data_IF_286097907275
#
_entry.id   IF_286097907275
#
_cell.length_a   1.000
_cell.length_b   1.000
_cell.length_c   1.000
_cell.angle_alpha   90.00
_cell.angle_beta   90.00
_cell.angle_gamma   90.00
#
_symmetry.space_group_name_H-M   'P 1'
#
loop_
_entity.id
_entity.type
_entity.pdbx_description
1 polymer ?
#
# COMPACT_ATOMS: atom_id res chain seq x y z
N UNK A 1 22.99 26.11 -10.41
CA UNK A 1 22.43 26.71 -9.47
C UNK A 1 23.79 26.29 -8.58
N UNK A 2 25.30 27.00 -8.00
CA UNK A 2 25.66 27.11 -7.04
C UNK A 2 25.14 27.77 -5.74
N UNK A 3 24.97 26.91 -5.00
CA UNK A 3 24.20 26.97 -3.33
C UNK A 3 25.15 27.82 -2.89
N UNK A 4 24.64 29.36 -2.62
CA UNK A 4 25.32 30.14 -1.39
C UNK A 4 25.59 30.14 -0.18
N UNK A 5 26.81 29.94 0.18
CA UNK A 5 27.02 29.11 1.53
C UNK A 5 26.65 31.09 2.25
N UNK A 6 26.11 31.32 3.10
CA UNK A 6 26.46 32.31 3.94
C UNK A 6 27.16 32.38 4.70
N UNK A 7 28.34 33.26 4.72
CA UNK A 7 29.11 33.52 6.23
C UNK A 7 29.11 34.36 6.61
N UNK A 8 29.32 34.16 7.83
CA UNK A 8 28.99 35.70 8.90
C UNK A 8 27.86 36.49 9.15
N UNK A 9 27.17 36.24 9.71
CA UNK A 9 26.02 37.56 10.37
C UNK A 9 25.79 36.47 11.95
N UNK A 10 25.61 37.00 13.34
CA UNK A 10 25.25 36.34 14.28
C UNK A 10 24.07 35.64 14.21
N UNK A 11 24.16 34.37 13.99
CA UNK A 11 22.92 33.32 14.06
C UNK A 11 22.70 33.07 15.84
N UNK A 12 21.96 32.78 15.28
CA UNK A 12 20.89 32.50 16.59
C UNK A 12 21.36 30.49 17.36
N UNK A 13 21.88 30.57 18.04
CA UNK A 13 22.36 29.13 18.27
C UNK A 13 21.38 27.98 17.97
N UNK A 14 20.40 27.95 17.89
CA UNK A 14 19.04 27.15 17.27
C UNK A 14 18.91 27.25 16.19
N UNK A 15 19.20 26.16 15.43
CA UNK A 15 18.21 26.18 13.79
C UNK A 15 17.41 25.91 13.76
N UNK A 16 16.10 26.70 13.54
CA UNK A 16 15.07 25.97 12.91
C UNK A 16 14.72 24.88 12.47
N UNK A 17 14.30 24.18 12.78
CA UNK A 17 13.83 22.64 12.38
C UNK A 17 12.59 22.85 11.41
N UNK A 18 12.43 22.69 10.55
CA UNK A 18 11.76 22.49 9.61
C UNK A 18 10.60 21.49 9.98
N UNK A 19 8.98 21.94 9.70
CA UNK A 19 8.09 21.08 10.13
C UNK A 19 7.98 19.42 9.83
N UNK A 20 8.27 18.67 10.23
CA UNK A 20 8.27 17.38 9.83
C UNK A 20 6.77 16.16 10.36
N UNK A 21 6.43 15.26 9.74
CA UNK A 21 5.67 14.30 9.91
C UNK A 21 6.43 13.13 10.79
N UNK A 22 6.33 12.21 11.85
CA UNK A 22 6.27 11.09 12.02
C UNK A 22 5.64 9.80 11.44
N UNK A 23 6.58 8.65 11.07
CA UNK A 23 5.92 7.82 9.65
C UNK A 23 4.82 7.84 10.07
N UNK A 24 3.68 8.01 9.57
CA UNK A 24 2.36 7.98 9.67
C UNK A 24 1.82 6.04 9.29
N UNK A 25 2.48 5.53 8.05
CA UNK A 25 2.36 3.90 7.69
C UNK A 25 2.93 3.29 8.49
N UNK A 26 3.28 3.53 9.62
CA UNK A 26 4.53 2.45 10.53
C UNK A 26 2.98 1.52 11.33
N UNK A 27 2.11 2.02 11.38
CA UNK A 27 0.96 1.20 12.20
C UNK A 27 0.18 0.54 10.55
N UNK A 28 0.38 0.50 9.60
CA UNK A 28 -0.33 0.13 8.45
C UNK A 28 -0.30 -0.96 7.97
N UNK A 29 0.70 -1.92 8.01
CA UNK A 29 1.05 -3.18 7.92
C UNK A 29 1.95 -3.89 8.73
N UNK A 30 2.16 -5.41 8.84
CA UNK A 30 2.34 -6.17 9.21
C UNK A 30 3.91 -6.39 9.72
N UNK A 31 3.93 -6.18 10.88
CA UNK A 31 5.72 -6.82 11.17
C UNK A 31 6.34 -8.44 11.28
N UNK A 32 4.54 -8.62 11.54
CA UNK A 32 4.60 -10.40 12.30
C UNK A 32 5.10 -11.93 11.04
N UNK A 33 4.88 -11.03 9.57
CA UNK A 33 5.08 -12.29 8.45
C UNK A 33 6.47 -12.60 8.39
N UNK A 34 6.50 -13.91 8.76
CA UNK A 34 8.04 -14.43 8.63
C UNK A 34 8.70 -14.14 7.01
N UNK A 35 8.85 -13.27 7.18
CA UNK A 35 9.57 -12.93 5.55
C UNK A 35 11.17 -13.27 5.60
N UNK A 36 11.35 -14.45 4.80
CA UNK A 36 12.65 -15.13 4.76
C UNK A 36 12.90 -14.47 3.46
N UNK A 37 14.45 -13.73 3.90
CA UNK A 37 15.37 -13.01 2.80
C UNK A 37 15.94 -14.18 1.70
N UNK A 38 15.78 -14.58 0.82
CA UNK A 38 16.22 -15.31 -0.29
C UNK A 38 17.21 -14.26 -1.24
N UNK A 39 18.72 -14.62 -0.75
CA UNK A 39 19.47 -13.69 -1.31
C UNK A 39 19.55 -12.30 -1.13
N UNK A 40 19.94 -11.73 -2.41
CA UNK A 40 20.41 -10.26 -2.06
C UNK A 40 19.29 -9.31 -1.91
N UNK A 41 18.09 -9.06 -2.74
CA UNK A 41 16.68 -8.61 -2.90
C UNK A 41 15.16 -8.84 -3.05
N UNK A 42 14.95 -10.44 -2.22
CA UNK A 42 13.85 -11.36 -2.72
C UNK A 42 13.64 -11.16 -1.71
N UNK A 43 12.25 -11.44 -1.31
CA UNK A 43 11.48 -11.61 -0.06
C UNK A 43 10.42 -12.82 -0.76
N UNK A 44 10.24 -14.07 0.65
CA UNK A 44 9.39 -15.05 -0.24
C UNK A 44 7.90 -15.06 0.94
N UNK A 45 7.46 -15.08 0.71
CA UNK A 45 6.18 -15.03 1.69
C UNK A 45 5.23 -16.58 1.48
N UNK A 46 4.86 -17.19 2.11
CA UNK A 46 4.18 -18.56 2.26
C UNK A 46 2.74 -19.04 2.54
N UNK A 47 2.35 -18.92 1.78
CA UNK A 47 0.66 -18.89 2.00
C UNK A 47 0.16 -20.63 1.69
N UNK A 48 -0.17 -21.38 2.39
CA UNK A 48 -0.72 -23.10 2.19
C UNK A 48 -2.41 -22.75 2.27
N UNK A 49 -2.99 -23.34 1.14
CA UNK A 49 -4.05 -23.82 0.70
C UNK A 49 -4.75 -24.67 1.28
N UNK A 50 -6.42 -24.20 1.80
CA UNK A 50 -7.09 -25.28 2.50
C UNK A 50 -8.12 -26.05 1.55
N UNK A 51 -8.19 -27.63 2.53
CA UNK A 51 -9.32 -28.43 1.53
C UNK A 51 -10.93 -28.00 1.78
N UNK A 52 -11.16 -28.33 0.55
CA UNK A 52 -12.57 -28.16 0.57
C UNK A 52 -13.35 -28.77 1.82
N UNK A 53 -14.18 -28.63 2.16
CA UNK A 53 -15.65 -29.35 2.52
C UNK A 53 -15.91 -30.42 1.80
N UNK A 54 -15.80 -31.96 2.18
CA UNK A 54 -16.84 -32.75 1.58
C UNK A 54 -17.76 -33.33 2.57
N UNK A 55 -18.78 -34.11 2.11
CA UNK A 55 -20.08 -34.45 2.61
C UNK A 55 -19.41 -35.52 2.98
N UNK A 56 -19.36 -35.68 4.29
CA UNK A 56 -19.65 -37.24 4.83
C UNK A 56 -20.21 -38.52 4.64
N UNK A 57 -20.19 -39.98 3.85
CA UNK A 57 -20.18 -40.85 3.61
C UNK A 57 -20.10 -41.46 4.74
N UNK A 58 -21.18 -42.57 5.20
CA UNK A 58 -21.12 -43.51 6.27
C UNK A 58 -20.84 -44.98 6.20
N UNK A 59 -21.03 -45.27 4.64
CA UNK A 59 -20.17 -46.45 3.78
C UNK A 59 -19.40 -46.17 3.24
N UNK A 60 -18.59 -47.32 2.82
CA UNK A 60 -17.31 -47.38 1.40
C UNK A 60 -16.04 -47.03 2.24
N UNK A 61 -15.08 -47.21 1.06
CA UNK A 61 -13.87 -46.17 1.11
C UNK A 61 -13.80 -44.63 1.39
N UNK A 62 -12.96 -44.01 1.71
CA UNK A 62 -12.79 -42.38 1.19
C UNK A 62 -14.08 -41.70 2.18
N UNK A 63 -14.47 -42.11 3.20
CA UNK A 63 -15.79 -41.38 3.93
C UNK A 63 -15.76 -40.19 4.03
N UNK A 64 -14.55 -39.23 4.28
CA UNK A 64 -14.29 -37.91 4.35
C UNK A 64 -14.21 -37.55 2.89
N UNK A 65 -13.87 -37.88 1.99
CA UNK A 65 -13.94 -37.65 0.47
C UNK A 65 -12.20 -38.29 -0.03
N UNK A 66 -12.16 -37.87 -1.30
CA UNK A 66 -10.91 -38.40 -1.68
C UNK A 66 -9.60 -37.49 -1.12
N UNK A 67 -8.98 -38.06 -0.56
CA UNK A 67 -7.56 -37.61 -0.17
C UNK A 67 -6.67 -36.40 -1.03
N UNK A 68 -6.42 -35.28 -1.02
CA UNK A 68 -5.88 -34.55 -1.74
C UNK A 68 -4.79 -33.92 -0.80
N UNK A 69 -3.37 -33.78 -1.43
CA UNK A 69 -2.44 -32.96 -0.95
C UNK A 69 -2.75 -31.53 -1.06
N UNK A 70 -2.10 -31.48 0.53
CA UNK A 70 -2.28 -29.67 0.51
C UNK A 70 -0.88 -28.96 -0.43
N UNK A 71 -1.70 -28.02 -1.02
CA UNK A 71 -0.50 -27.10 -2.12
C UNK A 71 -0.59 -25.64 -1.54
N UNK A 72 0.81 -25.50 -1.38
CA UNK A 72 1.60 -24.29 -0.62
C UNK A 72 2.24 -23.35 -2.44
N UNK A 73 1.33 -21.84 -2.04
CA UNK A 73 1.79 -21.16 -3.01
C UNK A 73 2.63 -20.41 -2.27
N UNK A 74 3.78 -19.92 -3.09
CA UNK A 74 4.92 -18.98 -2.26
C UNK A 74 5.25 -17.99 -3.73
N UNK A 75 4.85 -16.53 -3.17
CA UNK A 75 5.06 -15.31 -3.78
C UNK A 75 6.47 -14.80 -3.32
N UNK A 76 7.25 -14.62 -4.68
CA UNK A 76 8.28 -13.75 -4.24
C UNK A 76 8.11 -12.37 -4.67
N UNK A 77 8.54 -11.58 -3.69
CA UNK A 77 8.70 -10.21 -3.81
C UNK A 77 10.30 -9.83 -4.11
N UNK A 78 10.30 -8.73 -5.06
CA UNK A 78 11.53 -8.27 -5.72
C UNK A 78 11.65 -7.07 -5.22
N UNK A 79 12.46 -6.79 -4.00
CA UNK A 79 13.07 -5.21 -3.66
C UNK A 79 13.29 -4.25 -4.92
N UNK A 80 13.25 -3.49 -5.16
CA UNK A 80 13.39 -2.61 -6.40
C UNK A 80 14.43 -1.27 -5.47
N UNK A 81 13.78 -0.97 -4.56
CA UNK A 81 14.24 0.55 -4.19
C UNK A 81 15.50 0.49 -2.91
N UNK A 82 16.52 1.02 -3.84
CA UNK A 82 17.60 1.38 -3.26
C UNK A 82 17.86 2.75 -3.20
N UNK A 83 18.38 3.44 -2.16
CA UNK A 83 18.08 4.99 -2.18
C UNK A 83 19.39 5.33 -1.00
N UNK A 84 20.28 6.38 -1.48
CA UNK A 84 21.17 6.60 -0.61
C UNK A 84 21.13 8.61 -0.87
N UNK A 85 21.98 8.83 0.12
CA UNK A 85 22.12 10.36 0.12
C UNK A 85 23.50 10.69 0.32
N UNK A 86 24.59 11.37 0.16
CA UNK A 86 25.51 12.16 0.99
C UNK A 86 25.57 13.17 1.03
N UNK A 87 26.28 14.07 1.83
CA UNK A 87 26.53 15.33 1.88
C UNK A 87 27.91 15.65 2.59
N UNK A 88 28.94 17.09 2.66
CA UNK A 88 29.70 17.44 3.41
C UNK A 88 29.65 18.53 4.17
N UNK A 89 29.90 18.45 5.83
CA UNK A 89 30.10 19.68 6.53
C UNK A 89 31.78 20.29 6.76
N UNK A 90 31.84 20.77 6.38
CA UNK A 90 33.58 21.48 6.19
C UNK A 90 33.97 22.37 7.45
N UNK A 91 35.12 21.57 8.35
CA UNK A 91 35.63 22.47 9.10
C UNK A 91 35.28 24.08 9.52
N UNK A 92 35.73 24.30 8.35
CA UNK A 92 36.24 25.71 8.19
C UNK A 92 34.67 26.74 8.17
N UNK A 93 33.80 26.17 7.47
CA UNK A 93 32.51 26.62 7.44
C UNK A 93 31.75 26.53 9.03
N UNK A 94 32.28 25.32 9.07
CA UNK A 94 30.83 24.65 10.72
C UNK A 94 31.32 25.71 11.89
N UNK A 95 33.06 25.89 11.80
CA UNK A 95 33.80 27.09 12.84
C UNK A 95 33.33 28.23 12.91
N UNK A 96 33.34 28.92 11.47
CA UNK A 96 32.38 30.11 11.29
C UNK A 96 30.60 30.56 11.35
N UNK A 97 30.58 28.97 11.58
CA UNK A 97 28.78 29.15 11.69
C UNK A 97 28.95 28.90 13.23
N UNK A 98 30.01 28.74 14.53
CA UNK A 98 29.60 28.49 15.84
C UNK A 98 29.19 27.51 15.53
N UNK A 99 29.60 26.10 14.99
CA UNK A 99 29.23 24.55 15.22
C UNK A 99 27.51 24.06 14.74
N UNK A 100 27.20 25.14 14.42
CA UNK A 100 25.32 24.94 13.89
C UNK A 100 24.99 23.52 13.42
N UNK A 101 25.86 23.20 12.55
CA UNK A 101 25.75 22.51 11.47
C UNK A 101 26.63 20.51 12.41
N UNK A 102 26.21 20.21 13.09
CA UNK A 102 26.49 18.83 13.67
C UNK A 102 26.07 18.00 13.05
N UNK A 103 27.00 17.38 12.35
CA UNK A 103 26.93 15.86 11.33
C UNK A 103 25.10 14.78 12.33
N UNK A 104 25.61 14.32 13.94
CA UNK A 104 24.32 13.50 13.92
C UNK A 104 23.24 14.62 14.07
N UNK A 105 22.90 16.07 14.10
CA UNK A 105 21.75 16.49 14.31
C UNK A 105 21.31 16.79 12.96
N UNK A 106 22.44 16.62 12.06
CA UNK A 106 22.18 17.03 10.29
C UNK A 106 21.36 15.78 9.89
N UNK A 107 22.15 14.33 10.34
CA UNK A 107 21.35 13.01 9.80
C UNK A 107 20.03 13.01 10.80
N UNK A 108 19.83 13.26 11.74
CA UNK A 108 18.37 12.76 12.51
C UNK A 108 17.28 13.73 11.59
N UNK A 109 17.66 15.27 11.24
CA UNK A 109 16.99 15.80 10.25
C UNK A 109 16.87 15.18 9.26
N UNK A 110 18.07 15.10 8.07
CA UNK A 110 17.64 14.41 7.32
C UNK A 110 16.96 13.06 6.90
N UNK A 111 16.78 12.05 8.34
CA UNK A 111 15.93 11.29 8.20
C UNK A 111 14.71 11.55 8.65
N UNK A 112 14.42 12.51 9.41
CA UNK A 112 13.15 12.62 9.81
C UNK A 112 12.16 13.57 8.24
N UNK A 113 13.14 14.74 7.95
CA UNK A 113 12.62 15.73 6.53
C UNK A 113 12.39 14.82 5.15
N UNK A 114 13.39 14.06 5.18
CA UNK A 114 12.88 13.53 3.56
C UNK A 114 12.96 12.06 3.56
N UNK A 115 13.50 11.08 4.21
CA UNK A 115 13.86 9.61 4.04
C UNK A 115 12.69 8.92 4.39
N UNK A 116 11.79 9.34 5.67
CA UNK A 116 10.50 9.09 6.42
C UNK A 116 9.60 9.23 5.10
N UNK A 117 9.18 10.68 5.25
CA UNK A 117 8.07 11.08 4.03
C UNK A 117 8.09 10.30 3.03
N UNK A 118 9.37 10.31 2.30
CA UNK A 118 9.90 9.43 0.80
C UNK A 118 9.39 8.43 0.88
N UNK A 119 9.45 7.16 2.14
CA UNK A 119 9.07 6.09 2.19
C UNK A 119 7.66 5.64 2.46
N UNK A 120 6.64 6.94 3.23
CA UNK A 120 5.31 7.10 3.30
C UNK A 120 4.83 6.80 2.36
N UNK A 121 5.04 8.15 1.50
CA UNK A 121 4.53 8.56 0.13
C UNK A 121 4.59 7.16 -0.93
N UNK A 122 5.90 6.46 -0.67
CA UNK A 122 6.30 5.40 -1.86
C UNK A 122 5.39 4.35 -1.06
N UNK A 123 5.24 4.24 0.25
CA UNK A 123 4.27 2.82 0.44
C UNK A 123 2.79 2.97 0.18
N UNK A 124 2.43 3.90 0.34
CA UNK A 124 0.96 4.45 0.36
C UNK A 124 0.27 4.10 -1.60
N UNK A 125 1.37 4.95 -2.20
CA UNK A 125 1.31 4.57 -4.06
C UNK A 125 1.22 3.41 -4.22
N UNK A 126 2.36 2.27 -3.58
CA UNK A 126 1.80 0.79 -3.86
C UNK A 126 1.03 -0.20 -3.45
N UNK A 127 0.61 0.27 -2.29
CA UNK A 127 -0.61 -0.05 -1.68
C UNK A 127 -2.12 0.57 -2.24
N UNK A 128 -2.13 1.95 -2.79
CA UNK A 128 -3.11 1.99 -3.20
C UNK A 128 -3.15 1.17 -4.96
N UNK A 129 -1.83 1.36 -5.54
CA UNK A 129 -2.30 0.65 -6.85
C UNK A 129 -2.81 -0.86 -7.07
N UNK A 130 -2.02 -1.61 -5.87
CA UNK A 130 -2.38 -2.91 -5.42
C UNK A 130 -3.33 -2.88 -4.86
N UNK A 131 -4.43 -2.31 -4.34
CA UNK A 131 -6.06 -2.48 -3.93
C UNK A 131 -6.60 -3.86 -4.27
N UNK A 132 -7.10 -4.41 -3.47
CA UNK A 132 -8.11 -5.32 -3.98
C UNK A 132 -9.69 -4.83 -4.09
N UNK A 133 -10.02 -3.32 -3.28
CA UNK A 133 -11.15 -3.03 -3.92
C UNK A 133 -10.97 -1.74 -3.85
N UNK A 134 -10.98 -1.31 -5.46
CA UNK A 134 -10.66 0.53 -5.92
C UNK A 134 -12.39 0.58 -6.30
N UNK A 135 -12.88 1.82 -5.36
CA UNK A 135 -14.17 2.34 -6.54
C UNK A 135 -13.98 3.69 -6.50
N UNK A 136 -14.60 3.80 -7.62
CA UNK A 136 -15.08 5.07 -8.26
C UNK A 136 -16.15 5.86 -7.48
N UNK A 137 -16.10 7.54 -6.96
CA UNK A 137 -17.04 7.95 -6.87
C UNK A 137 -17.45 8.72 -7.72
N UNK A 138 -19.12 9.03 -7.98
CA UNK A 138 -19.46 9.55 -8.32
C UNK A 138 -19.06 11.23 -8.35
N UNK A 139 -19.19 12.10 -7.05
CA UNK A 139 -18.72 13.01 -6.62
C UNK A 139 -17.42 13.02 -5.38
N UNK A 140 -16.82 13.89 -5.65
CA UNK A 140 -16.06 14.48 -4.35
C UNK A 140 -16.40 13.96 -2.90
N UNK A 141 -16.16 13.65 -1.69
CA UNK A 141 -16.84 13.43 -0.65
C UNK A 141 -16.67 14.94 0.03
N UNK A 142 -17.77 15.03 0.38
CA UNK A 142 -18.71 15.98 1.26
C UNK A 142 -19.12 16.02 2.32
N UNK A 143 -19.49 17.01 3.25
CA UNK A 143 -20.05 16.41 4.80
C UNK A 143 -21.07 15.51 4.86
N UNK A 144 -22.08 15.48 4.00
CA UNK A 144 -23.15 14.78 3.65
C UNK A 144 -22.94 13.31 3.42
N UNK A 145 -21.73 12.94 2.82
CA UNK A 145 -21.55 12.18 1.87
C UNK A 145 -20.83 11.23 2.37
N UNK A 146 -19.94 11.79 3.17
CA UNK A 146 -18.37 11.29 3.40
C UNK A 146 -18.59 10.22 4.57
N UNK A 147 -19.77 10.47 5.34
CA UNK A 147 -19.86 9.39 6.34
C UNK A 147 -20.69 8.07 6.04
N UNK A 148 -21.06 7.80 5.15
CA UNK A 148 -21.95 7.13 4.40
C UNK A 148 -20.61 6.35 2.90
N UNK A 149 -20.06 6.94 2.38
CA UNK A 149 -18.81 6.25 1.91
C UNK A 149 -18.09 5.63 2.51
N UNK A 150 -17.58 5.79 3.81
CA UNK A 150 -16.78 5.28 4.92
C UNK A 150 -17.83 3.66 5.27
N UNK A 151 -18.57 4.01 5.60
CA UNK A 151 -19.48 2.65 6.17
C UNK A 151 -19.93 1.59 4.37
N UNK A 152 -20.08 2.30 3.21
CA UNK A 152 -19.91 1.39 2.38
C UNK A 152 -18.43 0.76 2.38
N UNK A 153 -17.54 1.40 2.06
CA UNK A 153 -16.07 0.72 2.38
C UNK A 153 -16.07 -0.36 3.05
N UNK A 154 -16.67 -0.43 4.38
CA UNK A 154 -16.19 -0.94 5.51
C UNK A 154 -17.42 -2.38 4.66
N UNK A 155 -18.58 -1.97 4.17
CA UNK A 155 -19.12 -3.54 3.70
C UNK A 155 -18.60 -4.02 2.80
N UNK A 156 -18.39 -2.95 1.73
CA UNK A 156 -17.40 -3.76 0.62
C UNK A 156 -15.88 -5.08 1.30
N UNK A 157 -15.53 -4.80 2.41
CA UNK A 157 -14.92 -5.07 3.12
C UNK A 157 -15.02 -6.13 3.87
N UNK A 158 -16.21 -6.46 4.63
CA UNK A 158 -17.21 -7.04 5.33
C UNK A 158 -17.65 -8.37 4.49
N UNK A 159 -18.04 -8.39 3.14
CA UNK A 159 -18.60 -9.10 1.96
C UNK A 159 -17.53 -9.89 1.52
N UNK A 160 -16.19 -9.32 1.72
CA UNK A 160 -15.00 -9.74 1.20
C UNK A 160 -14.24 -10.84 2.63
N UNK A 161 -14.86 -10.97 3.70
CA UNK A 161 -14.12 -11.39 4.53
C UNK A 161 -13.13 -10.90 5.56
N UNK A 162 -12.70 -9.78 5.24
CA UNK A 162 -12.08 -9.07 6.00
C UNK A 162 -12.02 -8.62 7.24
N UNK A 163 -11.43 -9.01 7.91
CA UNK A 163 -11.76 -8.91 9.63
C UNK A 163 -11.68 -7.75 9.76
N UNK A 164 -12.47 -7.22 10.42
CA UNK A 164 -13.16 -6.11 11.05
C UNK A 164 -11.77 -5.13 12.40
N UNK A 165 -11.26 -6.39 12.88
CA UNK A 165 -9.64 -5.81 13.56
C UNK A 165 -8.51 -5.26 13.08
N UNK A 166 -8.40 -4.00 13.20
CA UNK A 166 -7.00 -3.62 12.79
C UNK A 166 -6.89 -3.50 11.45
N UNK A 167 -8.56 -2.51 10.61
CA UNK A 167 -8.35 -1.66 9.91
C UNK A 167 -8.01 0.12 10.35
N UNK A 168 -7.47 0.43 9.50
CA UNK A 168 -6.93 2.16 9.62
C UNK A 168 -7.36 2.76 8.55
N UNK A 169 -8.16 3.98 8.92
CA UNK A 169 -8.34 5.00 7.60
C UNK A 169 -7.32 6.21 7.93
N UNK A 170 -7.34 5.52 6.54
CA UNK A 170 -5.87 7.01 5.79
C UNK A 170 -7.25 8.01 5.15
N UNK A 171 -7.10 9.04 5.77
CA UNK A 171 -7.86 10.42 5.05
C UNK A 171 -6.92 11.40 4.59
N UNK A 172 -7.01 12.13 3.44
CA UNK A 172 -6.78 13.66 3.29
C UNK A 172 -6.89 14.57 4.13
N UNK A 173 -5.76 15.34 4.60
CA UNK A 173 -6.36 16.17 5.59
C UNK A 173 -7.19 17.51 5.26
N UNK A 174 -7.24 17.96 3.88
CA UNK A 174 -8.52 18.56 3.42
C UNK A 174 -9.79 18.27 3.97
N UNK A 175 -10.17 17.23 3.83
CA UNK A 175 -11.46 16.34 4.13
C UNK A 175 -11.88 16.33 5.48
N UNK A 176 -10.82 16.23 6.23
CA UNK A 176 -11.15 16.17 7.84
C UNK A 176 -12.27 16.97 8.20
N UNK A 177 -12.53 18.34 7.70
CA UNK A 177 -13.53 19.11 8.17
C UNK A 177 -14.87 18.56 7.79
N UNK A 178 -14.93 17.72 6.79
CA UNK A 178 -16.08 17.38 6.17
C UNK A 178 -16.67 16.34 6.77
N UNK A 179 -15.89 15.38 7.71
CA UNK A 179 -16.29 14.27 8.09
C UNK A 179 -16.33 14.80 9.87
N UNK A 180 -15.48 15.50 10.45
CA UNK A 180 -15.81 16.11 11.52
C UNK A 180 -16.82 16.90 11.77
N UNK A 181 -17.53 17.44 10.91
CA UNK A 181 -18.89 18.05 10.89
C UNK A 181 -20.02 17.11 10.22
N UNK A 182 -19.86 15.88 9.69
CA UNK A 182 -20.99 14.88 9.76
C UNK A 182 -21.78 14.67 11.35
N UNK A 183 -23.15 14.23 11.06
CA UNK A 183 -23.70 14.25 12.51
C UNK A 183 -23.30 12.90 12.76
N UNK A 184 -22.63 11.79 12.57
CA UNK A 184 -22.69 10.52 12.75
C UNK A 184 -20.36 10.23 13.11
N UNK A 185 -20.19 11.42 13.14
CA UNK A 185 -18.86 11.54 13.78
C UNK A 185 -18.64 12.18 15.36
N UNK A 186 -18.48 11.07 15.91
CA UNK A 186 -18.08 10.94 17.58
C UNK A 186 -16.56 11.00 17.98
N UNK A 187 -16.31 12.47 18.11
CA UNK A 187 -14.90 12.77 19.01
C UNK A 187 -14.46 11.61 19.74
N UNK A 188 -13.39 11.36 19.40
CA UNK A 188 -12.46 10.78 20.85
C UNK A 188 -12.55 11.86 21.85
N UNK A 189 -13.46 12.02 22.85
CA UNK A 189 -13.13 12.73 23.70
C UNK A 189 -12.50 12.30 25.13
N UNK A 190 -12.00 10.64 25.22
CA UNK A 190 -12.12 10.12 26.02
C UNK A 190 -10.67 9.57 26.23
N UNK A 191 -10.10 9.45 25.32
CA UNK A 191 -8.90 8.26 24.91
C UNK A 191 -7.71 9.12 24.91
N UNK A 192 -7.29 9.47 25.94
CA UNK A 192 -6.19 10.51 26.54
C UNK A 192 -4.90 10.60 25.64
N UNK A 193 -4.29 11.43 26.18
CA UNK A 193 -2.74 11.51 25.40
C UNK A 193 -1.95 10.40 24.37
N UNK A 194 -1.96 9.45 24.58
CA UNK A 194 -1.64 8.52 24.08
C UNK A 194 -2.36 8.27 22.22
N UNK A 195 -3.34 8.61 21.86
CA UNK A 195 -3.64 8.83 20.69
C UNK A 195 -3.35 10.22 19.60
N UNK A 196 -2.89 11.31 20.35
CA UNK A 196 -2.25 12.49 20.36
C UNK A 196 -0.88 11.78 19.52
N UNK A 197 -0.13 11.34 20.55
CA UNK A 197 1.00 10.76 19.87
C UNK A 197 1.07 9.96 18.60
N UNK A 198 0.47 9.19 18.36
CA UNK A 198 0.09 8.15 17.19
C UNK A 198 -0.28 8.82 16.25
N UNK A 199 -0.69 9.91 15.85
CA UNK A 199 -1.55 10.69 15.02
C UNK A 199 -2.92 10.29 14.68
N UNK A 200 -3.28 9.97 15.56
CA UNK A 200 -4.86 9.08 15.69
C UNK A 200 -5.44 10.26 15.77
N UNK A 201 -6.40 10.79 14.58
CA UNK A 201 -7.52 11.87 14.80
C UNK A 201 -8.48 12.02 15.65
N UNK A 202 -8.98 10.41 15.51
CA UNK A 202 -10.47 9.71 16.29
C UNK A 202 -10.67 8.53 15.95
N UNK A 203 -12.03 7.89 15.54
CA UNK A 203 -12.37 7.00 15.67
C UNK A 203 -13.63 6.89 14.89
N UNK A 204 -13.60 6.30 13.33
CA UNK A 204 -15.18 6.26 12.74
C UNK A 204 -15.82 5.22 12.87
N UNK A 205 -16.57 4.62 13.17
CA UNK A 205 -17.57 3.45 13.00
C UNK A 205 -16.63 2.31 13.77
N UNK A 206 -15.84 2.56 14.51
CA UNK A 206 -14.66 1.77 15.57
C UNK A 206 -13.27 1.81 14.72
N UNK A 207 -13.39 2.32 13.54
CA UNK A 207 -12.08 2.61 12.93
C UNK A 207 -11.19 3.53 13.16
N UNK A 208 -9.86 3.56 13.76
CA UNK A 208 -8.87 4.94 13.79
C UNK A 208 -8.62 5.12 12.65
N UNK A 209 -8.72 6.93 12.43
CA UNK A 209 -8.42 7.77 11.50
C UNK A 209 -7.19 8.23 11.57
N UNK A 210 -6.74 7.77 10.48
CA UNK A 210 -5.08 9.00 10.75
C UNK A 210 -4.95 10.02 9.38
N UNK A 211 -4.91 11.41 9.32
CA UNK A 211 -4.92 12.22 8.54
C UNK A 211 -3.63 12.30 8.01
N UNK A 212 -3.34 12.72 6.62
CA UNK A 212 -2.21 12.62 5.86
C UNK A 212 -2.36 13.57 4.82
N UNK A 213 -1.43 14.36 4.95
CA UNK A 213 -1.07 16.07 3.79
C UNK A 213 -1.61 15.15 2.25
N UNK A 214 -2.40 16.23 1.79
CA UNK A 214 -3.46 15.79 0.79
C UNK A 214 -2.27 15.37 -0.33
N UNK A 215 -0.64 16.39 -0.58
CA UNK A 215 0.32 16.05 -1.39
C UNK A 215 0.39 14.09 -0.83
N UNK A 216 0.39 13.40 -0.28
CA UNK A 216 1.42 12.57 0.17
C UNK A 216 0.23 11.06 -0.22
N UNK A 217 -1.20 11.57 -0.52
CA UNK A 217 -2.13 11.06 -0.37
C UNK A 217 -2.05 10.01 -2.36
N UNK A 218 -1.81 9.59 -2.65
CA UNK A 218 -2.11 8.92 -4.01
C UNK A 218 -2.81 9.34 -5.12
N UNK A 219 -2.40 9.77 -6.17
CA UNK A 219 -3.21 10.49 -7.21
C UNK A 219 -4.76 10.14 -7.32
N UNK A 220 -5.84 11.26 -7.45
CA UNK A 220 -6.95 11.26 -7.63
C UNK A 220 -7.93 9.85 -6.49
N UNK A 221 -6.95 9.61 -5.00
CA UNK A 221 -7.72 8.84 -4.02
C UNK A 221 -8.10 9.98 -3.29
N UNK A 222 -9.08 9.91 -2.81
CA UNK A 222 -9.59 10.18 -1.80
C UNK A 222 -9.43 9.98 0.17
N UNK A 223 -9.48 8.53 0.02
CA UNK A 223 -9.15 8.12 1.37
C UNK A 223 -8.78 6.95 1.15
N UNK A 224 -7.58 5.76 2.16
CA UNK A 224 -7.66 4.70 2.02
C UNK A 224 -8.80 3.75 3.45
N UNK A 225 -9.05 2.69 3.16
CA UNK A 225 -9.46 1.65 4.36
C UNK A 225 -7.84 0.55 4.26
N UNK A 226 -7.36 0.47 4.84
CA UNK A 226 -6.03 -0.53 4.88
C UNK A 226 -6.49 -1.30 6.47
N UNK A 227 -6.63 -2.60 5.92
CA UNK A 227 -6.04 -3.94 6.72
C UNK A 227 -4.73 -4.48 7.42
N UNK A 228 -4.45 -4.35 8.53
CA UNK A 228 -3.23 -4.22 8.83
C UNK A 228 -1.95 -5.81 8.43
N UNK A 229 -3.43 -6.98 7.84
CA UNK A 229 -2.15 -8.23 7.36
C UNK A 229 -2.18 -8.45 5.83
N UNK A 230 -2.52 -7.11 5.22
CA UNK A 230 -2.86 -7.01 3.83
C UNK A 230 -1.34 -6.42 2.91
N UNK A 231 -0.92 -5.42 3.64
CA UNK A 231 0.00 -4.85 3.67
C UNK A 231 1.93 -5.44 3.86
N UNK A 232 2.37 -5.37 3.40
CA UNK A 232 4.05 -5.46 3.81
C UNK A 232 4.63 -4.51 3.58
N UNK A 233 6.28 -3.89 4.55
CA UNK A 233 7.20 -2.95 3.60
C UNK A 233 8.20 -3.82 4.55
N UNK A 234 8.75 -4.42 3.76
CA UNK A 234 10.25 -5.00 4.19
C UNK A 234 10.98 -4.09 4.13
N UNK A 235 12.24 -4.19 4.65
CA UNK A 235 13.40 -2.78 4.76
C UNK A 235 14.58 -4.22 5.34
N UNK A 236 15.28 -4.04 4.08
CA UNK A 236 16.66 -5.01 4.52
C UNK A 236 17.88 -4.22 5.22
N UNK A 237 18.44 -2.73 4.72
CA UNK A 237 19.82 -2.14 5.09
C UNK A 237 18.84 -0.53 5.28
N UNK A 238 19.25 0.06 6.62
CA UNK A 238 19.33 1.19 6.97
C UNK A 238 20.75 1.47 7.82
N UNK A 239 21.23 1.89 6.77
CA UNK A 239 22.86 1.98 7.25
C UNK A 239 23.12 3.50 7.49
N UNK A 240 23.50 4.54 8.07
CA UNK A 240 24.19 5.47 8.26
C UNK A 240 25.69 5.99 8.66
N UNK A 241 26.54 6.42 8.28
CA UNK A 241 27.95 6.20 8.18
C UNK A 241 28.22 8.28 8.11
N UNK A 242 29.07 8.27 9.63
CA UNK A 242 29.46 9.94 9.57
C UNK A 242 31.01 9.42 9.58
N UNK A 243 31.98 9.82 8.72
CA UNK A 243 33.10 9.79 8.76
C UNK A 243 33.86 11.35 8.81
N UNK A 244 34.68 10.62 9.81
CA UNK A 244 35.78 12.17 10.14
C UNK A 244 36.97 12.35 8.97
N UNK A 245 37.08 13.44 8.06
CA UNK A 245 37.78 13.99 7.90
C UNK A 245 38.69 12.73 6.58
N UNK A 246 37.46 12.60 5.77
CA UNK A 246 37.71 11.59 4.70
C UNK A 246 39.10 12.21 3.92
N UNK A 247 39.28 11.21 3.12
CA UNK A 247 40.21 11.68 2.41
C UNK A 247 39.60 12.50 1.30
N UNK A 248 40.13 14.06 0.86
CA UNK A 248 40.16 14.99 -0.17
C UNK A 248 38.55 16.07 0.60
N UNK A 249 38.60 16.00 1.92
CA UNK A 249 37.28 16.53 2.59
C UNK A 249 37.84 17.28 4.19
N UNK A 250 37.79 18.55 4.37
CA UNK A 250 38.22 18.61 5.57
C UNK A 250 36.73 19.22 6.08
N UNK A 251 36.77 17.74 6.93
CA UNK A 251 35.29 18.09 7.57
C UNK A 251 34.66 16.53 8.10
N UNK A 252 33.71 16.52 8.17
CA UNK A 252 32.62 15.50 8.23
C UNK A 252 31.78 15.03 6.54
N UNK A 253 32.00 13.74 6.55
CA UNK A 253 31.16 12.96 5.51
C UNK A 253 30.37 12.59 6.03
N UNK A 254 28.63 12.42 5.53
CA UNK A 254 27.32 12.27 6.13
C UNK A 254 26.93 11.37 5.26
N UNK A 255 26.80 10.19 5.20
CA UNK A 255 26.33 9.18 4.00
C UNK A 255 25.35 8.60 4.75
N UNK A 256 24.33 7.88 4.04
CA UNK A 256 23.08 6.76 4.09
C UNK A 256 22.37 6.16 3.24
N UNK A 257 22.22 5.05 3.50
CA UNK A 257 21.58 3.90 2.42
C UNK A 257 20.51 3.19 3.11
N UNK A 258 19.63 3.24 2.49
CA UNK A 258 18.45 2.38 2.72
C UNK A 258 17.89 1.36 1.52
N UNK A 259 17.68 0.63 1.69
CA UNK A 259 16.70 -0.35 0.78
C UNK A 259 15.57 -1.10 1.34
N UNK A 260 14.37 -0.43 0.87
CA UNK A 260 12.93 -0.94 1.43
C UNK A 260 12.29 -1.29 -0.01
N UNK A 261 11.46 -1.50 0.13
CA UNK A 261 10.08 -1.49 -0.57
C UNK A 261 8.53 -2.28 0.17
N UNK A 262 7.67 -2.23 -0.74
CA UNK A 262 6.49 -1.80 0.08
C UNK A 262 5.41 -2.86 -1.23
N UNK A 263 4.73 -3.85 -0.79
CA UNK A 263 4.04 -4.86 -1.63
C UNK A 263 2.46 -4.92 -0.64
N UNK A 264 1.40 -5.59 -1.63
CA UNK A 264 0.22 -6.27 -1.11
C UNK A 264 0.41 -7.49 -1.36
N UNK A 265 0.03 -8.24 0.18
CA UNK A 265 -0.04 -9.56 -0.36
C UNK A 265 -1.49 -10.43 -1.14
N UNK A 266 -1.33 -11.01 -1.72
CA UNK A 266 -2.65 -11.30 -3.26
C UNK A 266 -3.53 -11.89 -2.62
N UNK A 267 -3.33 -12.93 -1.63
CA UNK A 267 -4.43 -13.42 -1.15
C UNK A 267 -5.57 -12.34 -0.57
N UNK A 268 -4.57 -11.30 0.28
CA UNK A 268 -4.98 -10.63 1.45
C UNK A 268 -5.51 -9.16 0.56
N UNK A 269 -5.17 -8.61 -0.60
CA UNK A 269 -5.31 -7.69 -1.12
C UNK A 269 -6.72 -6.79 -1.43
N UNK A 270 -7.91 -7.91 -0.61
CA UNK A 270 -9.11 -7.05 -0.57
C UNK A 270 -8.90 -6.54 0.64
N UNK A 271 -8.22 -6.78 1.56
CA UNK A 271 -8.02 -5.74 2.73
C UNK A 271 -7.52 -4.39 2.35
N UNK A 272 -7.30 -4.23 1.24
CA UNK A 272 -6.87 -2.34 0.85
C UNK A 272 -8.16 -1.93 0.10
N UNK A 273 -8.93 -0.93 0.30
CA UNK A 273 -9.66 -0.21 0.01
C UNK A 273 -9.36 0.94 -0.08
N UNK A 274 -9.86 1.59 -1.73
CA UNK A 274 -9.60 3.17 -2.30
C UNK A 274 -10.73 3.71 -2.40
N UNK A 275 -11.13 4.96 -2.30
CA UNK A 275 -11.92 5.81 -2.52
C UNK A 275 -10.95 6.36 -3.64
N UNK A 276 -11.77 6.54 -4.91
CA UNK A 276 -11.55 7.58 -5.91
C UNK A 276 -12.09 8.10 -6.77
N UNK A 277 -11.39 9.39 -7.29
CA UNK A 277 -12.25 10.24 -8.19
C UNK A 277 -12.76 9.64 -9.49
N UNK A 278 -13.87 9.77 -10.26
CA UNK A 278 -14.89 9.24 -10.99
C UNK A 278 -13.71 8.94 -12.45
N UNK A 279 -13.95 8.02 -12.62
CA UNK A 279 -13.58 7.85 -14.00
C UNK A 279 -12.06 7.00 -13.99
N UNK A 280 -11.26 7.15 -12.47
CA UNK A 280 -10.16 6.86 -12.52
C UNK A 280 -9.85 5.05 -11.69
N UNK A 281 -10.91 4.15 -11.97
CA UNK A 281 -10.64 2.92 -11.53
C UNK A 281 -11.42 2.62 -13.16
N UNK A 282 -10.34 1.38 -13.44
CA UNK A 282 -11.17 0.23 -15.05
C UNK A 282 -12.20 -0.28 -14.67
N UNK A 283 -12.90 -0.50 -15.86
CA UNK A 283 -14.37 -0.95 -15.64
C UNK A 283 -14.26 -2.32 -15.46
N UNK A 284 -15.34 -2.92 -14.46
CA UNK A 284 -14.78 -4.80 -14.26
C UNK A 284 -15.53 -4.91 -15.76
N UNK A 285 -14.36 -6.00 -16.51
CA UNK A 285 -14.38 -6.67 -17.40
C UNK A 285 -15.91 -7.72 -17.24
N UNK A 286 -16.37 -7.54 -18.26
CA UNK A 286 -17.65 -9.07 -18.76
C UNK A 286 -17.30 -9.84 -19.48
N UNK A 287 -17.81 -11.04 -19.13
CA UNK A 287 -17.26 -12.48 -19.56
C UNK A 287 -18.53 -12.88 -20.33
N UNK A 288 -18.16 -13.91 -21.23
CA UNK A 288 -20.02 -14.56 -21.92
C UNK A 288 -18.85 -15.79 -22.58
N UNK A 289 -19.61 -16.53 -22.51
CA UNK A 289 -19.17 -17.99 -22.72
C UNK A 289 -20.01 -18.38 -23.66
N UNK A 290 -19.42 -18.76 -24.89
CA UNK A 290 -20.43 -19.36 -25.96
C UNK A 290 -19.53 -20.74 -26.68
N UNK A 291 -20.28 -22.07 -26.75
CA UNK A 291 -19.75 -23.29 -27.28
C UNK A 291 -18.15 -23.22 -26.30
N UNK A 292 -18.24 -23.43 -25.06
CA UNK A 292 -17.18 -23.79 -24.41
C UNK A 292 -15.79 -22.43 -24.62
N UNK A 293 -16.29 -21.57 -25.48
CA UNK A 293 -15.27 -20.23 -25.28
C UNK A 293 -15.45 -19.00 -24.71
N UNK A 294 -14.61 -18.31 -24.12
CA UNK A 294 -14.59 -17.12 -23.58
C UNK A 294 -14.49 -15.93 -24.13
N UNK A 295 -15.52 -15.26 -24.40
CA UNK A 295 -15.46 -13.63 -24.99
C UNK A 295 -15.31 -12.46 -23.69
N UNK A 296 -13.82 -12.22 -23.71
CA UNK A 296 -14.29 -10.49 -22.68
C UNK A 296 -14.05 -9.12 -22.99
N UNK A 297 -14.70 -8.74 -22.53
CA UNK A 297 -14.45 -7.08 -22.66
C UNK A 297 -14.59 -6.44 -21.73
N UNK A 298 -13.97 -4.87 -21.94
CA UNK A 298 -13.99 -3.94 -21.21
C UNK A 298 -14.36 -2.68 -21.57
N UNK A 299 -15.11 -1.97 -20.67
CA UNK A 299 -15.63 -0.14 -20.93
C UNK A 299 -14.68 0.67 -21.11
N UNK A 300 -13.61 -0.11 -20.66
CA UNK A 300 -12.30 1.01 -20.41
C UNK A 300 -11.75 0.94 -21.44
N UNK A 301 -12.24 1.66 -22.50
CA UNK A 301 -11.03 1.96 -23.68
C UNK A 301 -9.31 1.43 -23.49
N UNK A 302 -8.84 1.46 -24.54
CA UNK A 302 -7.44 0.60 -24.06
C UNK A 302 -6.68 -0.21 -22.61
N UNK A 303 -8.02 -0.69 -22.29
CA UNK A 303 -7.38 -1.23 -20.62
C UNK A 303 -6.92 -2.43 -21.70
N UNK A 304 -5.97 -3.40 -20.73
CA UNK A 304 -5.34 -4.61 -21.04
C UNK A 304 -6.66 -5.41 -20.43
N UNK A 305 -6.90 -6.53 -20.37
CA UNK A 305 -7.85 -7.74 -19.65
C UNK A 305 -6.75 -8.75 -19.69
N UNK A 306 -6.55 -9.10 -18.31
CA UNK A 306 -5.63 -10.30 -17.75
C UNK A 306 -6.61 -11.55 -17.21
N UNK A 307 -6.56 -12.65 -17.72
CA UNK A 307 -7.52 -13.60 -16.88
C UNK A 307 -6.71 -14.81 -16.82
N UNK A 308 -7.49 -15.52 -16.12
CA UNK A 308 -6.98 -17.21 -15.34
C UNK A 308 -7.99 -18.16 -15.55
N UNK A 309 -7.45 -18.73 -15.28
CA UNK A 309 -8.21 -20.25 -15.43
C UNK A 309 -8.30 -21.21 -14.20
N UNK A 310 -6.96 -21.11 -13.72
CA UNK A 310 -6.84 -22.39 -12.66
C UNK A 310 -7.36 -21.39 -10.62
N UNK A 311 -8.28 -20.56 -10.76
CA UNK A 311 -8.92 -20.34 -10.00
C UNK A 311 -8.13 -18.92 -8.93
N UNK A 312 -6.96 -18.65 -9.43
CA UNK A 312 -6.47 -17.37 -9.40
C UNK A 312 -6.60 -16.26 -9.24
N UNK A 313 -5.99 -14.53 -8.79
CA UNK A 313 -6.75 -14.01 -8.70
C UNK A 313 -5.83 -13.27 -10.04
N UNK A 314 -6.76 -12.76 -11.16
CA UNK A 314 -5.30 -12.59 -12.61
C UNK A 314 -4.97 -11.01 -12.44
N UNK A 315 -5.09 -10.17 -11.35
CA UNK A 315 -4.26 -8.88 -11.08
C UNK A 315 -2.85 -9.11 -10.71
N UNK A 316 -2.46 -10.40 -9.67
CA UNK A 316 -1.47 -10.82 -9.04
C UNK A 316 -1.24 -12.09 -9.33
N UNK A 317 -1.95 -12.90 -10.17
CA UNK A 317 -0.91 -14.37 -10.25
C UNK A 317 0.01 -14.33 -11.23
N UNK A 318 0.81 -15.07 -11.20
CA UNK A 318 2.03 -15.54 -12.65
C UNK A 318 1.80 -15.88 -13.54
N UNK A 319 0.23 -17.00 -13.44
CA UNK A 319 -0.19 -17.49 -14.11
C UNK A 319 -1.15 -17.40 -15.15
N UNK A 320 -1.06 -15.27 -14.95
CA UNK A 320 -2.19 -14.73 -15.36
C UNK A 320 -2.01 -13.97 -17.41
N UNK A 321 -2.64 -14.45 -18.28
CA UNK A 321 -2.48 -14.30 -19.48
C UNK A 321 -3.18 -13.31 -20.03
N UNK A 322 -2.79 -12.26 -20.73
CA UNK A 322 -3.49 -11.51 -21.49
C UNK A 322 -4.35 -11.93 -22.39
N UNK A 323 -5.70 -11.33 -22.63
CA UNK A 323 -6.84 -11.75 -23.30
C UNK A 323 -6.47 -10.63 -24.93
N UNK A 324 -6.81 -11.83 -26.06
CA UNK A 324 -6.57 -11.20 -27.25
C UNK A 324 -8.25 -12.01 -27.96
N UNK A 325 -8.47 -10.73 -29.25
CA UNK A 325 -9.68 -11.40 -29.00
C UNK A 325 -9.69 -12.46 -30.55
N UNK A 326 -8.32 -12.55 -31.33
CA UNK A 326 -8.21 -13.52 -32.02
C UNK A 326 -7.32 -14.60 -31.51
N UNK A 327 -7.35 -15.25 -30.01
CA UNK A 327 -6.98 -16.36 -29.25
C UNK A 327 -8.09 -16.20 -27.76
N UNK A 328 -9.62 -16.62 -27.99
CA UNK A 328 -10.04 -16.61 -26.78
C UNK A 328 -9.70 -18.22 -25.87
N UNK A 329 -9.89 -17.65 -24.55
CA UNK A 329 -10.11 -19.15 -23.82
C UNK A 329 -10.70 -20.28 -23.91
N UNK A 330 -10.47 -21.45 -24.21
CA UNK A 330 -10.98 -22.34 -23.84
C UNK A 330 -11.57 -22.90 -22.61
N UNK A 331 -12.25 -22.91 -21.95
CA UNK A 331 -12.85 -23.83 -20.69
C UNK A 331 -13.38 -25.00 -21.00
N UNK A 332 -13.10 -26.04 -20.02
CA UNK A 332 -13.91 -27.45 -19.96
C UNK A 332 -15.67 -26.80 -19.05
N UNK A 333 -16.35 -27.72 -19.21
CA UNK A 333 -17.57 -27.82 -18.34
C UNK A 333 -16.96 -27.80 -16.69
N UNK A 334 -17.84 -26.66 -16.05
CA UNK A 334 -17.65 -26.71 -15.07
C UNK A 334 -16.37 -25.69 -14.20
N UNK A 335 -15.39 -25.53 -15.89
CA UNK A 335 -14.40 -24.50 -15.12
C UNK A 335 -14.32 -23.23 -14.78
N UNK A 336 -13.62 -22.21 -13.86
CA UNK A 336 -14.15 -20.84 -13.81
C UNK A 336 -13.04 -20.00 -14.53
N UNK A 337 -13.57 -18.93 -15.28
CA UNK A 337 -12.87 -18.03 -15.71
C UNK A 337 -12.71 -16.64 -14.70
N UNK A 338 -11.38 -16.08 -14.26
CA UNK A 338 -11.24 -14.84 -13.98
C UNK A 338 -10.75 -13.63 -14.50
N UNK A 339 -11.08 -12.54 -14.47
CA UNK A 339 -11.11 -11.67 -15.35
C UNK A 339 -10.68 -9.76 -14.48
N UNK A 340 -9.62 -9.39 -15.14
CA UNK A 340 -9.69 -7.82 -14.27
C UNK A 340 -8.93 -7.26 -15.46
N UNK A 341 -9.52 -5.97 -15.83
CA UNK A 341 -8.98 -5.00 -16.36
C UNK A 341 -8.15 -4.13 -16.02
N UNK A 342 -6.79 -3.48 -16.61
CA UNK A 342 -5.33 -2.75 -16.26
C UNK A 342 -4.82 -2.15 -17.05
N UNK A 343 -5.12 -0.71 -16.72
CA UNK A 343 -4.68 0.57 -17.54
C UNK A 343 -3.55 1.25 -16.50
N UNK A 344 -2.52 1.61 -17.57
CA UNK A 344 -1.85 3.09 -17.07
C UNK A 344 -2.44 4.23 -16.70
N UNK A 345 -2.12 4.74 -15.72
CA UNK A 345 -3.19 5.96 -14.89
C UNK A 345 -4.16 5.88 -14.46
N UNK A 346 -4.83 4.70 -14.58
CA UNK A 346 -6.11 4.20 -14.04
C UNK A 346 -5.68 2.80 -12.37
N UNK A 347 -6.50 2.77 -11.94
CA UNK A 347 -6.64 1.76 -10.96
C UNK A 347 -6.80 0.24 -11.26
N UNK A 348 -6.74 -0.69 -10.69
CA UNK A 348 -7.41 -1.75 -11.74
C UNK A 348 -8.16 -1.94 -11.28
N UNK A 349 -9.13 -2.65 -12.05
CA UNK A 349 -10.84 -3.12 -11.92
C UNK A 349 -11.18 -4.69 -10.87
N UNK A 350 -12.52 -4.54 -10.52
CA UNK A 350 -12.37 -5.68 -9.49
C UNK A 350 -12.11 -6.74 -10.92
N UNK A 351 -12.79 -8.09 -9.90
CA UNK A 351 -12.55 -9.40 -10.75
C UNK A 351 -13.65 -9.71 -10.94
N UNK A 352 -14.07 -9.81 -12.28
CA UNK A 352 -15.16 -10.80 -12.72
C UNK A 352 -14.70 -12.10 -12.81
N UNK A 353 -15.86 -13.04 -12.70
CA UNK A 353 -15.95 -14.49 -12.66
C UNK A 353 -17.37 -15.33 -13.30
N UNK A 354 -17.12 -16.20 -13.73
CA UNK A 354 -17.61 -16.62 -14.55
C UNK A 354 -17.71 -18.07 -14.65
N UNK A 355 -18.15 -19.36 -14.56
CA UNK A 355 -18.08 -20.51 -14.93
C UNK A 355 -18.77 -21.21 -16.08
N UNK A 356 -18.00 -21.91 -16.72
CA UNK A 356 -18.95 -22.73 -17.90
C UNK A 356 -19.51 -23.70 -17.56
N UNK A 357 -21.10 -23.85 -17.63
CA UNK A 357 -22.37 -24.98 -17.09
C UNK A 357 -22.25 -25.28 -18.68
#
# INVERSE_FOLDING_TARGET
>A
MGKTINLAEKYSSQVQERFYHDSITQGAFSKSLDMEFTGVKTVKVYDVAVAPLNDYTRSGSNRYGTPQELTDNIYEFVMNMDKGFTYTIDKGNAKEQFNIKQAGTSLRRQMREVVTPYIDIYRMKVWAKGAGIAKAMSAAPSKGTIGGMIFDAQADMNNKFVPKTNRTLYLKESLLPALALSTEYIALDSTGSKALETGVVGKYAGIPIKTIPDSWMPENVYFMLIHKGSAISPMKLNEYKIHTDPQGISGQLVEGRVIFDAFVIPTKADGIYIATASGKVCETPTISIASNSATLASGTSGATIKYTTDGSDPRYSSTAKIYSGDSKPTLASGEEIKAAAIKDGMYQSAVASKTNT
#
